data_IF_003224501284
#
_entry.id   IF_003224501284
#
_cell.length_a   1.000
_cell.length_b   1.000
_cell.length_c   1.000
_cell.angle_alpha   90.00
_cell.angle_beta   90.00
_cell.angle_gamma   90.00
#
_symmetry.space_group_name_H-M   'P 1'
#
loop_
_entity.id
_entity.type
_entity.pdbx_description
1 polymer ?
#
# COMPACT_ATOMS: atom_id res chain seq x y z
N UNK A 1 -6.52 2.29 -23.65
CA UNK A 1 -6.36 2.83 -22.31
C UNK A 1 -7.87 2.28 -21.62
N UNK A 2 -7.55 1.73 -20.52
CA UNK A 2 -8.68 1.96 -19.42
C UNK A 2 -8.53 3.69 -18.70
N UNK A 3 -9.46 4.21 -18.70
CA UNK A 3 -9.32 5.77 -18.11
C UNK A 3 -9.79 5.43 -16.49
N UNK A 4 -8.85 5.62 -15.83
CA UNK A 4 -8.96 5.48 -14.57
C UNK A 4 -9.32 6.71 -13.76
N UNK A 5 -10.16 6.58 -12.85
CA UNK A 5 -9.41 8.13 -12.30
C UNK A 5 -8.33 8.46 -11.89
N UNK A 6 -8.10 9.80 -11.26
CA UNK A 6 -6.79 9.92 -11.14
C UNK A 6 -6.90 10.91 -10.18
N UNK A 7 -5.66 10.99 -9.22
CA UNK A 7 -5.71 12.03 -8.20
C UNK A 7 -4.34 11.92 -7.57
N UNK A 8 -3.68 13.20 -7.10
CA UNK A 8 -2.62 13.26 -7.18
C UNK A 8 -2.47 14.11 -5.70
N UNK A 9 -3.24 14.50 -4.83
CA UNK A 9 -3.53 14.90 -3.55
C UNK A 9 -4.41 14.24 -3.10
N UNK A 10 -4.15 13.84 -1.35
CA UNK A 10 -5.44 13.05 -0.30
C UNK A 10 -6.85 13.66 -0.70
N UNK A 11 -6.72 14.79 -0.27
CA UNK A 11 -8.34 15.64 -0.78
C UNK A 11 -8.78 15.29 -2.03
N UNK A 12 -8.27 15.14 -3.04
CA UNK A 12 -8.56 14.89 -4.12
C UNK A 12 -9.34 13.21 -4.42
N UNK A 13 -8.68 12.54 -3.71
CA UNK A 13 -9.10 11.08 -3.33
C UNK A 13 -10.18 11.23 -2.32
N UNK A 14 -10.18 11.89 -1.71
CA UNK A 14 -11.39 12.59 -0.75
C UNK A 14 -13.13 12.29 -1.83
N UNK A 15 -12.41 13.88 -2.11
CA UNK A 15 -13.58 13.76 -3.28
C UNK A 15 -13.96 12.79 -4.17
N UNK A 16 -13.54 12.35 -4.93
CA UNK A 16 -13.63 10.78 -6.06
C UNK A 16 -14.57 10.44 -4.92
N UNK A 17 -14.14 10.17 -3.48
CA UNK A 17 -15.18 8.93 -2.92
C UNK A 17 -15.93 9.09 -2.60
N UNK A 18 -16.18 10.49 -1.29
CA UNK A 18 -17.46 11.01 -1.28
C UNK A 18 -18.79 10.94 -2.46
N UNK A 19 -18.17 11.72 -3.58
CA UNK A 19 -18.87 11.77 -4.87
C UNK A 19 -19.59 10.70 -5.81
N UNK A 20 -19.03 9.93 -5.20
CA UNK A 20 -19.19 8.28 -6.45
C UNK A 20 -19.56 7.04 -5.57
N UNK A 21 -19.29 7.46 -4.50
CA UNK A 21 -19.01 5.93 -3.71
C UNK A 21 -20.48 5.54 -2.65
N UNK A 22 -20.57 4.44 -2.69
CA UNK A 22 -22.36 4.23 -1.81
C UNK A 22 -21.20 4.00 -0.57
N UNK A 23 -22.36 4.14 0.83
CA UNK A 23 -22.05 3.93 2.35
C UNK A 23 -21.67 2.30 2.61
N UNK A 24 -21.90 1.58 1.67
CA UNK A 24 -21.31 -0.13 1.93
C UNK A 24 -20.19 -0.38 1.42
N UNK A 25 -18.91 1.21 0.96
CA UNK A 25 -17.92 0.39 0.64
C UNK A 25 -17.18 0.45 1.17
N UNK A 26 -16.24 -0.11 0.62
CA UNK A 26 -14.88 -0.38 1.31
C UNK A 26 -14.06 0.06 1.05
N UNK A 27 -12.56 0.61 2.01
CA UNK A 27 -11.68 1.20 0.93
C UNK A 27 -10.31 0.44 1.12
N UNK A 28 -9.94 0.67 0.32
CA UNK A 28 -8.49 -0.08 0.20
C UNK A 28 -7.31 1.05 -0.33
N UNK A 29 -6.77 1.21 0.41
CA UNK A 29 -5.08 2.39 0.23
C UNK A 29 -4.13 1.60 0.14
N UNK A 30 -3.06 1.71 -1.22
CA UNK A 30 -1.74 0.88 -1.00
C UNK A 30 -1.07 2.12 0.03
N UNK A 31 0.64 1.05 0.24
CA UNK A 31 1.23 1.55 1.12
C UNK A 31 2.57 2.83 0.68
N UNK A 32 3.24 2.06 -0.09
CA UNK A 32 4.38 2.37 -0.47
C UNK A 32 3.99 3.42 -1.98
N UNK A 33 4.84 4.24 -1.77
CA UNK A 33 4.19 5.52 -2.60
C UNK A 33 3.09 6.05 -3.07
N UNK A 34 2.23 5.41 -2.15
CA UNK A 34 0.74 6.18 -2.45
C UNK A 34 0.54 7.33 -1.17
N UNK A 35 0.92 6.33 0.53
CA UNK A 35 0.80 7.07 1.61
C UNK A 35 2.23 7.54 1.95
N UNK A 36 3.27 6.42 1.92
CA UNK A 36 4.46 7.01 2.37
C UNK A 36 5.44 6.77 1.33
N UNK A 37 6.65 7.40 1.70
CA UNK A 37 7.80 7.00 0.80
C UNK A 37 8.76 7.45 1.35
N UNK A 38 10.04 7.29 0.89
CA UNK A 38 11.42 7.30 1.71
C UNK A 38 11.56 8.62 1.23
N UNK A 39 11.88 9.60 2.87
CA UNK A 39 12.50 11.22 2.64
C UNK A 39 13.75 11.25 1.82
N UNK A 40 14.48 10.24 1.73
CA UNK A 40 15.82 10.34 0.60
C UNK A 40 15.43 10.77 -0.68
N UNK A 41 16.10 11.98 -1.19
CA UNK A 41 15.75 12.04 -2.09
C UNK A 41 15.79 11.51 -3.63
N UNK A 42 17.09 10.38 -3.46
CA UNK A 42 17.80 9.38 -4.57
C UNK A 42 16.04 8.72 -4.45
N UNK A 43 14.92 8.40 -3.98
CA UNK A 43 14.03 7.70 -4.33
C UNK A 43 13.03 8.17 -4.78
N UNK A 44 12.92 9.90 -5.68
CA UNK A 44 11.75 10.81 -5.71
C UNK A 44 11.67 10.45 -7.37
N UNK A 45 12.91 10.11 -7.98
CA UNK A 45 13.19 10.00 -9.71
C UNK A 45 13.29 8.66 -10.21
N UNK A 46 13.05 8.47 -10.96
CA UNK A 46 14.02 7.34 -12.00
C UNK A 46 15.55 8.01 -12.82
N UNK A 47 16.11 6.98 -12.82
CA UNK A 47 16.03 5.25 -12.18
C UNK A 47 16.19 5.07 -10.98
N UNK A 48 16.10 5.70 -10.23
CA UNK A 48 16.68 5.56 -8.84
C UNK A 48 16.04 5.19 -7.80
N UNK A 49 14.74 5.42 -7.92
CA UNK A 49 13.30 5.07 -7.38
C UNK A 49 13.39 3.71 -7.49
N UNK A 50 13.60 3.10 -8.83
CA UNK A 50 13.41 1.46 -8.83
C UNK A 50 14.35 0.87 -8.52
N UNK A 51 15.65 1.20 -7.67
CA UNK A 51 16.82 0.36 -7.49
C UNK A 51 16.39 -0.68 -6.16
N UNK A 52 15.30 -0.68 -5.28
CA UNK A 52 15.11 -1.67 -4.53
C UNK A 52 14.31 -2.53 -5.58
N UNK A 53 13.54 -2.34 -6.42
CA UNK A 53 12.41 -3.30 -6.92
C UNK A 53 13.49 -4.30 -7.77
N UNK A 54 14.64 -3.37 -8.76
CA UNK A 54 15.58 -3.67 -9.29
C UNK A 54 16.29 -4.89 -8.52
N UNK A 55 16.44 -4.83 -7.34
CA UNK A 55 17.27 -5.97 -6.51
C UNK A 55 16.32 -7.11 -6.12
N UNK A 56 14.90 -6.67 -5.85
CA UNK A 56 13.68 -7.59 -5.39
C UNK A 56 13.36 -8.46 -7.38
N UNK A 57 13.58 -8.33 -8.03
CA UNK A 57 13.37 -8.62 -9.63
C UNK A 57 14.46 -9.99 -9.55
N UNK A 58 15.81 -9.07 -8.81
CA UNK A 58 16.78 -10.11 -9.26
C UNK A 58 17.07 -10.80 -8.14
N UNK A 59 16.42 -11.08 -6.85
CA UNK A 59 16.49 -11.58 -5.81
C UNK A 59 17.65 -12.89 -5.69
N UNK A 60 17.61 -13.39 -7.03
CA UNK A 60 18.77 -14.64 -7.09
C UNK A 60 20.28 -14.38 -7.16
N UNK A 61 20.11 -12.82 -7.59
CA UNK A 61 21.61 -12.36 -7.85
C UNK A 61 22.59 -12.06 -6.51
N UNK A 62 21.77 -12.50 -5.05
CA UNK A 62 22.28 -11.65 -4.02
C UNK A 62 22.09 -12.75 -3.37
N UNK A 63 23.60 -13.65 -2.61
CA UNK A 63 23.17 -14.21 -1.54
C UNK A 63 22.74 -13.70 -0.15
N UNK A 64 22.49 -12.71 0.07
CA UNK A 64 22.79 -11.86 1.30
C UNK A 64 21.22 -10.88 0.92
N UNK A 65 20.19 -11.41 -0.12
CA UNK A 65 19.00 -10.57 -0.47
C UNK A 65 18.14 -10.13 0.78
N UNK A 66 17.90 -11.11 1.47
CA UNK A 66 17.07 -10.81 2.21
C UNK A 66 17.34 -9.71 3.73
N UNK A 67 18.64 -9.63 3.90
CA UNK A 67 19.88 -9.03 4.89
C UNK A 67 19.62 -7.27 3.96
N UNK A 68 20.25 -7.77 3.12
CA UNK A 68 20.30 -5.96 1.93
C UNK A 68 18.83 -5.27 2.30
N UNK A 69 17.95 -6.15 2.19
CA UNK A 69 16.58 -5.34 1.88
C UNK A 69 15.76 -4.71 3.34
N UNK A 70 15.79 -5.78 4.21
CA UNK A 70 15.68 -5.47 5.89
C UNK A 70 16.69 -4.50 6.42
N UNK A 71 17.69 -4.19 6.55
CA UNK A 71 18.79 -2.97 6.68
C UNK A 71 18.49 -1.95 5.99
N UNK A 72 17.84 -2.01 4.97
CA UNK A 72 17.23 -0.84 3.85
C UNK A 72 16.08 -0.33 4.62
N UNK A 73 15.14 -1.38 4.94
CA UNK A 73 14.08 -1.15 5.46
C UNK A 73 14.22 -0.45 6.54
N UNK A 74 15.00 -0.79 7.57
CA UNK A 74 15.07 -0.57 9.12
C UNK A 74 16.26 0.82 8.93
N UNK A 75 16.41 1.28 7.84
CA UNK A 75 17.67 2.44 8.20
C UNK A 75 16.34 3.86 7.24
N UNK A 76 16.02 3.43 6.49
CA UNK A 76 14.72 4.45 5.77
C UNK A 76 14.43 5.05 6.82
N UNK A 77 13.91 6.46 6.25
CA UNK A 77 13.12 7.39 7.52
C UNK A 77 12.21 7.81 6.06
N UNK A 78 10.66 7.34 6.49
CA UNK A 78 9.20 7.88 5.25
C UNK A 78 8.93 9.20 6.15
N UNK A 79 8.58 9.57 5.29
CA UNK A 79 7.45 10.61 5.24
C UNK A 79 5.94 10.70 4.65
N UNK A 80 4.82 11.04 4.84
CA UNK A 80 3.93 11.06 4.13
C UNK A 80 4.18 11.76 2.63
N UNK A 81 3.77 10.87 1.70
CA UNK A 81 3.81 11.70 0.33
C UNK A 81 2.60 13.04 0.06
N UNK A 82 1.57 13.39 0.60
CA UNK A 82 0.87 14.28 1.12
C UNK A 82 0.41 14.03 2.44
N UNK A 83 0.94 15.53 3.17
CA UNK A 83 0.60 15.34 4.46
C UNK A 83 -0.80 15.84 5.40
N UNK A 84 -1.70 15.85 4.18
CA UNK A 84 -3.23 15.48 4.55
C UNK A 84 -3.68 13.87 4.44
N UNK A 85 -3.14 12.97 4.41
CA UNK A 85 -3.53 11.64 4.43
C UNK A 85 -3.69 11.55 5.73
N UNK A 86 -3.66 11.50 7.39
CA UNK A 86 -4.15 11.46 8.19
C UNK A 86 -5.73 11.76 8.34
N UNK A 87 -5.78 13.44 7.68
CA UNK A 87 -6.73 13.92 8.04
C UNK A 87 -7.71 13.46 7.02
N UNK A 88 -7.26 12.89 5.98
CA UNK A 88 -8.50 12.18 5.05
C UNK A 88 -8.75 10.93 5.21
N UNK A 89 -7.92 9.89 6.03
CA UNK A 89 -8.14 8.77 6.16
C UNK A 89 -9.75 8.81 7.65
N UNK A 90 -9.00 9.69 8.83
CA UNK A 90 -9.69 10.09 9.67
C UNK A 90 -10.97 10.48 8.87
N UNK A 91 -11.29 11.44 8.06
CA UNK A 91 -12.62 11.89 7.71
C UNK A 91 -13.65 10.58 7.25
N UNK A 92 -12.72 9.62 6.06
CA UNK A 92 -13.50 8.54 5.06
C UNK A 92 -14.06 7.76 6.52
N UNK A 93 -13.20 7.36 7.46
CA UNK A 93 -13.38 6.67 8.20
C UNK A 93 -14.83 6.11 9.06
N UNK A 94 -15.44 7.94 9.37
CA UNK A 94 -16.76 8.37 9.74
C UNK A 94 -17.46 7.40 9.09
N UNK A 95 -17.75 7.33 7.74
CA UNK A 95 -18.74 6.84 6.80
C UNK A 95 -18.21 5.28 6.19
N UNK A 96 -16.91 4.86 5.76
CA UNK A 96 -16.95 3.78 5.24
C UNK A 96 -15.71 3.13 6.21
N UNK A 97 -15.29 1.62 6.42
CA UNK A 97 -13.92 0.67 7.00
C UNK A 97 -13.19 1.33 5.60
N UNK A 98 -12.16 1.82 6.23
CA UNK A 98 -10.79 2.27 5.69
C UNK A 98 -9.56 1.26 5.94
N UNK A 99 -9.03 0.29 4.89
CA UNK A 99 -7.84 -0.21 5.33
C UNK A 99 -6.59 0.31 4.50
N UNK A 100 -5.57 -0.12 4.70
CA UNK A 100 -4.09 -0.48 3.93
C UNK A 100 -4.58 -1.95 3.10
N UNK A 101 -3.47 -1.98 2.56
CA UNK A 101 -3.29 -3.11 1.34
C UNK A 101 -2.45 -3.04 0.40
N UNK A 102 -0.95 -3.59 1.03
CA UNK A 102 0.00 -3.27 0.31
C UNK A 102 0.40 -4.84 0.23
N UNK A 103 1.67 -5.18 -0.79
CA UNK A 103 2.31 -6.16 -1.29
C UNK A 103 3.80 -6.06 -0.68
N UNK A 104 3.51 -6.80 0.30
CA UNK A 104 5.16 -7.07 1.39
C UNK A 104 4.77 -8.77 1.68
N UNK A 105 6.11 -8.89 2.00
CA UNK A 105 6.31 -10.39 3.01
C UNK A 105 5.55 -10.41 4.43
N UNK A 106 5.03 -11.53 4.59
CA UNK A 106 4.51 -11.68 6.11
C UNK A 106 5.84 -12.56 7.09
N UNK A 107 5.36 -12.53 8.04
CA UNK A 107 6.55 -12.62 9.44
C UNK A 107 8.59 -12.20 9.40
N UNK A 108 9.16 -12.71 9.89
CA UNK A 108 10.21 -12.79 9.95
C UNK A 108 10.76 -12.33 8.55
N UNK A 109 11.51 -11.58 7.87
CA UNK A 109 12.55 -11.20 6.98
C UNK A 109 13.62 -10.64 7.24
N UNK A 110 14.86 -11.30 7.26
CA UNK A 110 16.40 -10.45 7.14
C UNK A 110 16.28 -10.15 8.57
N UNK A 111 16.93 -8.89 9.08
CA UNK A 111 17.18 -8.58 10.46
C UNK A 111 15.43 -7.59 10.80
N UNK A 112 14.30 -8.07 10.30
CA UNK A 112 13.06 -7.70 10.83
C UNK A 112 12.54 -9.10 11.40
N UNK A 113 12.21 -9.15 12.32
CA UNK A 113 11.24 -10.29 12.89
C UNK A 113 9.99 -10.38 13.14
N UNK A 114 9.31 -9.43 12.39
CA UNK A 114 7.96 -8.94 11.92
C UNK A 114 7.58 -8.26 10.97
N UNK A 115 7.21 -8.24 9.89
CA UNK A 115 7.13 -7.53 9.05
C UNK A 115 5.92 -6.64 8.86
N UNK A 116 4.97 -7.31 9.50
CA UNK A 116 3.76 -6.89 9.53
C UNK A 116 3.61 -5.38 11.06
N UNK A 117 4.38 -6.03 12.27
CA UNK A 117 4.69 -5.30 13.17
C UNK A 117 5.52 -3.99 12.85
N UNK A 118 6.62 -4.15 12.08
CA UNK A 118 7.65 -3.53 11.17
C UNK A 118 6.58 -1.91 10.61
N UNK A 119 5.85 -2.37 10.18
CA UNK A 119 5.07 -1.52 8.94
C UNK A 119 4.00 -0.88 9.92
N UNK A 120 3.33 -1.78 10.78
CA UNK A 120 2.23 -1.08 11.55
C UNK A 120 2.94 -0.13 11.97
N UNK A 121 4.19 0.34 12.85
CA UNK A 121 4.87 1.16 13.91
C UNK A 121 5.14 2.13 13.24
N UNK A 122 5.62 2.24 11.83
CA UNK A 122 6.22 3.01 10.82
C UNK A 122 5.30 3.72 10.50
N UNK A 123 3.77 3.48 9.87
CA UNK A 123 2.67 3.97 9.90
C UNK A 123 2.10 4.52 11.06
N UNK A 124 1.99 4.05 11.93
CA UNK A 124 1.22 4.59 13.54
C UNK A 124 2.09 6.01 13.64
N UNK A 125 3.73 5.83 13.58
CA UNK A 125 4.47 7.00 13.95
C UNK A 125 4.45 8.20 13.30
N UNK A 126 3.75 8.49 11.83
CA UNK A 126 3.35 9.12 10.94
C UNK A 126 1.81 9.42 11.55
N UNK A 127 1.41 8.72 12.00
CA UNK A 127 -0.40 9.11 12.78
C UNK A 127 -1.43 8.54 11.44
N UNK A 128 -0.75 7.46 10.91
CA UNK A 128 -1.99 6.77 10.01
C UNK A 128 -2.46 5.34 10.96
N UNK A 129 -3.75 5.52 10.82
CA UNK A 129 -4.67 4.67 11.28
C UNK A 129 -5.57 4.02 10.74
N UNK A 130 -5.77 2.62 10.44
CA UNK A 130 -6.54 2.40 9.55
C UNK A 130 -8.07 1.93 10.58
N UNK A 131 -8.91 1.32 9.99
CA UNK A 131 -10.18 0.63 10.54
C UNK A 131 -9.57 -0.64 10.90
N UNK A 132 -10.04 -0.86 12.12
CA UNK A 132 -10.09 -2.32 12.74
C UNK A 132 -11.18 -3.45 12.53
N UNK A 133 -10.65 -4.84 12.72
CA UNK A 133 -12.06 -5.17 12.36
C UNK A 133 -11.49 -7.06 12.82
N UNK A 134 -12.49 -6.94 14.01
CA UNK A 134 -12.43 -8.16 14.90
C UNK A 134 -12.30 -9.16 14.40
N UNK A 135 -12.82 -10.04 13.22
CA UNK A 135 -13.38 -11.00 12.86
C UNK A 135 -12.21 -10.94 11.48
N UNK A 136 -11.61 -9.95 11.18
CA UNK A 136 -10.62 -10.18 10.23
C UNK A 136 -9.05 -10.37 11.17
N UNK A 137 -9.07 -9.80 12.15
CA UNK A 137 -7.78 -10.13 13.26
C UNK A 137 -7.45 -11.31 13.69
N UNK A 138 -7.91 -12.45 13.63
CA UNK A 138 -7.76 -13.89 13.67
C UNK A 138 -6.91 -14.48 12.60
N UNK A 139 -6.38 -13.99 11.76
CA UNK A 139 -5.51 -13.90 10.31
C UNK A 139 -4.82 -13.20 10.27
N UNK A 140 -4.45 -12.59 11.82
CA UNK A 140 -3.35 -12.14 11.48
C UNK A 140 -1.78 -12.68 12.04
N UNK A 141 -1.82 -14.15 12.15
CA UNK A 141 -0.77 -15.34 12.73
C UNK A 141 -0.56 -16.49 11.28
N UNK A 142 -0.47 -15.84 9.96
CA UNK A 142 -0.21 -16.37 8.76
C UNK A 142 0.61 -17.18 8.84
N UNK A 143 0.76 -18.26 7.95
CA UNK A 143 2.43 -19.17 7.52
C UNK A 143 3.02 -17.99 7.24
N UNK A 144 4.50 -18.06 7.27
CA UNK A 144 5.29 -17.27 6.28
C UNK A 144 4.91 -16.88 5.12
N UNK A 145 5.32 -15.61 4.57
CA UNK A 145 4.65 -15.54 3.24
C UNK A 145 3.18 -16.16 2.64
N UNK A 146 1.96 -15.94 3.80
CA UNK A 146 0.68 -16.17 3.38
C UNK A 146 -0.01 -14.46 3.88
N UNK A 147 -1.18 -14.50 3.18
CA UNK A 147 -1.97 -13.26 3.14
C UNK A 147 -2.62 -12.89 4.33
N UNK A 148 -2.03 -12.21 5.78
CA UNK A 148 -2.79 -11.26 6.26
C UNK A 148 -3.51 -10.82 6.71
N UNK A 149 -4.20 -10.40 7.73
CA UNK A 149 -5.06 -9.03 8.26
C UNK A 149 -4.24 -8.46 9.56
N UNK A 150 -3.55 -7.68 9.86
CA UNK A 150 -2.91 -6.87 10.94
C UNK A 150 -3.12 -5.67 11.14
N UNK A 151 -3.99 -5.06 12.34
CA UNK A 151 -4.27 -4.06 12.79
C UNK A 151 -4.97 -3.07 11.78
N UNK A 152 -6.02 -3.31 10.52
CA UNK A 152 -6.31 -2.49 9.40
C UNK A 152 -5.24 -2.66 8.18
N UNK A 153 -4.52 -3.61 8.29
CA UNK A 153 -3.68 -3.85 6.96
C UNK A 153 -3.78 -4.97 6.58
N UNK A 154 -4.23 -4.95 5.22
CA UNK A 154 -4.24 -6.62 4.81
C UNK A 154 -2.56 -6.74 4.21
N UNK A 155 -1.75 -7.27 4.21
CA UNK A 155 -0.38 -7.97 3.87
C UNK A 155 -0.57 -8.93 2.75
N UNK A 156 -0.08 -8.86 1.75
CA UNK A 156 -0.57 -10.16 0.50
C UNK A 156 0.21 -11.19 0.80
N UNK A 157 1.58 -11.35 1.51
CA UNK A 157 2.61 -12.28 1.61
C UNK A 157 3.10 -12.63 0.01
N UNK A 158 2.56 -13.57 -0.03
CA UNK A 158 3.43 -14.42 -1.96
C UNK A 158 1.66 -14.34 -2.90
N UNK A 159 0.82 -13.34 -2.48
CA UNK A 159 -0.63 -13.32 -3.25
C UNK A 159 -0.73 -12.07 -4.08
N UNK A 160 -1.28 -11.95 -5.14
CA UNK A 160 -1.56 -10.87 -5.37
C UNK A 160 -2.66 -9.83 -4.36
N UNK A 161 -2.82 -8.44 -4.78
CA UNK A 161 -4.08 -7.75 -4.46
C UNK A 161 -5.20 -8.23 -4.03
N UNK A 162 -5.61 -8.54 -5.57
CA UNK A 162 -6.74 -9.65 -5.89
C UNK A 162 -6.94 -11.12 -5.19
N UNK A 163 -5.98 -11.61 -5.12
CA UNK A 163 -5.91 -13.06 -4.68
C UNK A 163 -6.05 -12.95 -2.60
N UNK A 164 -5.54 -11.64 -1.97
CA UNK A 164 -5.63 -11.36 -1.12
C UNK A 164 -7.21 -10.91 -0.46
N UNK A 165 -7.76 -10.00 -1.45
CA UNK A 165 -9.01 -9.72 -1.35
C UNK A 165 -10.09 -10.84 -1.35
N UNK A 166 -9.66 -11.59 -1.62
CA UNK A 166 -10.23 -12.93 -2.28
C UNK A 166 -10.98 -13.95 -1.22
N UNK A 167 -9.26 -14.29 -0.56
CA UNK A 167 -9.10 -14.97 0.50
C UNK A 167 -9.87 -14.08 2.15
N UNK A 168 -10.15 -13.03 1.77
CA UNK A 168 -10.50 -12.01 2.66
C UNK A 168 -12.09 -11.85 2.57
N UNK A 169 -12.80 -12.31 1.40
CA UNK A 169 -14.34 -12.02 0.77
C UNK A 169 -14.97 -12.36 1.53
N UNK A 170 -15.78 -13.27 2.38
CA UNK A 170 -16.28 -13.75 3.42
C UNK A 170 -16.45 -12.74 3.97
N UNK A 171 -15.39 -12.37 5.14
CA UNK A 171 -15.82 -11.88 6.14
C UNK A 171 -15.92 -10.34 5.68
N UNK A 172 -14.95 -9.61 4.27
CA UNK A 172 -15.37 -8.51 4.03
C UNK A 172 -17.12 -8.04 3.65
N UNK A 173 -17.38 -9.10 2.63
CA UNK A 173 -18.67 -8.96 2.46
C UNK A 173 -18.76 -7.57 1.39
N UNK A 174 -18.42 -7.37 0.34
CA UNK A 174 -18.01 -6.05 -0.14
C UNK A 174 -18.75 -6.02 -0.80
N UNK A 175 -19.86 -5.18 -1.06
CA UNK A 175 -20.72 -5.19 -2.44
C UNK A 175 -19.83 -4.03 -3.56
N UNK A 176 -19.40 -3.11 -2.82
CA UNK A 176 -18.26 -1.77 -3.24
C UNK A 176 -17.00 -1.89 -3.02
N UNK A 177 -15.67 -1.30 -3.62
CA UNK A 177 -14.76 -1.33 -3.21
C UNK A 177 -14.08 -0.23 -3.80
N UNK A 178 -13.34 0.66 -2.98
CA UNK A 178 -12.16 1.64 -3.72
C UNK A 178 -10.87 0.86 -3.75
N UNK A 179 -10.18 1.17 -4.92
CA UNK A 179 -8.79 0.76 -4.48
C UNK A 179 -8.30 2.08 -5.19
N UNK A 180 -7.20 2.59 -4.18
CA UNK A 180 -6.39 3.95 -4.51
C UNK A 180 -4.49 3.11 -4.16
N UNK A 181 -4.18 3.14 -5.50
CA UNK A 181 -2.38 2.28 -5.71
C UNK A 181 -1.86 3.76 -7.12
N UNK A 182 -0.72 3.57 -6.62
CA UNK A 182 0.48 4.42 -7.73
C UNK A 182 0.89 3.35 -9.25
N UNK A 183 0.12 2.25 -8.72
CA UNK A 183 0.66 1.63 -9.61
C UNK A 183 -0.85 0.62 -10.60
N UNK A 184 -0.84 1.49 -11.74
CA UNK A 184 -1.91 1.02 -12.48
C UNK A 184 -2.21 -0.77 -12.76
N UNK A 185 -1.04 -1.64 -12.90
CA UNK A 185 -1.55 -3.07 -12.86
C UNK A 185 -1.73 -3.28 -11.73
N UNK A 186 -2.01 -2.93 -10.59
CA UNK A 186 -2.67 -3.11 -9.35
C UNK A 186 -4.03 -2.95 -9.27
N UNK A 187 -4.28 -1.72 -9.69
CA UNK A 187 -5.76 -1.34 -9.95
C UNK A 187 -5.88 -1.96 -10.86
N UNK A 188 -5.89 -2.81 -12.24
CA UNK A 188 -6.30 -3.44 -12.80
C UNK A 188 -6.15 -4.79 -12.31
N UNK A 189 -5.63 -5.25 -11.13
CA UNK A 189 -5.92 -7.11 -10.75
C UNK A 189 -7.17 -6.48 -9.79
N UNK A 190 -6.70 -5.72 -9.10
CA UNK A 190 -8.49 -5.65 -8.23
C UNK A 190 -9.84 -5.41 -8.69
N UNK A 191 -9.45 -4.35 -10.32
CA UNK A 191 -10.97 -4.50 -11.28
C UNK A 191 -11.27 -5.49 -11.64
N UNK A 192 -10.63 -6.20 -12.34
CA UNK A 192 -10.79 -7.64 -12.78
C UNK A 192 -11.56 -8.46 -11.65
N UNK A 193 -11.05 -8.33 -10.60
CA UNK A 193 -11.51 -9.64 -9.65
C UNK A 193 -12.82 -9.30 -9.68
N UNK A 194 -13.21 -7.76 -8.86
CA UNK A 194 -14.57 -7.03 -8.74
C UNK A 194 -15.56 -6.96 -9.93
N UNK A 195 -14.91 -6.99 -11.22
CA UNK A 195 -15.94 -7.29 -12.48
C UNK A 195 -16.16 -8.84 -11.76
N UNK A 196 -15.49 -9.43 -11.78
CA UNK A 196 -15.16 -11.19 -12.05
C UNK A 196 -16.56 -11.66 -11.26
N UNK A 197 -16.39 -11.18 -9.77
CA UNK A 197 -17.69 -11.01 -8.64
C UNK A 197 -18.67 -10.41 -8.81
N UNK A 198 -19.10 -9.12 -9.29
CA UNK A 198 -19.75 -8.46 -9.68
C UNK A 198 -20.16 -7.58 -8.50
N UNK A 199 -18.89 -6.91 -7.89
CA UNK A 199 -18.20 -6.07 -6.87
C UNK A 199 -18.46 -4.77 -7.90
N UNK A 200 -19.00 -3.46 -7.22
CA UNK A 200 -18.94 -2.28 -7.31
C UNK A 200 -17.34 -1.85 -7.41
N UNK A 201 -17.02 -1.42 -8.35
CA UNK A 201 -15.56 -0.70 -8.26
C UNK A 201 -15.11 0.73 -8.57
N UNK A 202 -14.34 1.44 -7.86
CA UNK A 202 -14.49 3.00 -7.68
C UNK A 202 -12.63 2.90 -8.02
N UNK A 203 -11.90 2.65 -8.74
CA UNK A 203 -10.22 2.92 -9.44
C UNK A 203 -9.47 3.74 -9.29
N UNK A 204 -8.70 4.19 -8.18
CA UNK A 204 -8.45 5.04 -8.09
C UNK A 204 -6.05 5.30 -8.64
N UNK A 205 -5.78 5.88 -9.09
CA UNK A 205 -4.30 5.78 -9.85
C UNK A 205 -4.10 7.21 -9.28
N UNK A 206 -3.27 6.98 -8.07
CA UNK A 206 -2.05 7.83 -7.05
C UNK A 206 -1.20 8.52 -7.74
N UNK A 207 -0.91 9.39 -7.60
CA UNK A 207 -0.02 10.43 -8.84
C UNK A 207 0.37 11.27 -7.57
N UNK A 208 0.49 11.01 -6.39
CA UNK A 208 1.32 11.96 -5.67
C UNK A 208 2.69 12.47 -5.67
N UNK A 209 3.04 11.50 -5.60
CA UNK A 209 4.96 11.52 -5.84
C UNK A 209 5.58 12.71 -6.80
N UNK A 210 4.88 12.98 -8.03
CA UNK A 210 5.52 13.69 -8.31
C UNK A 210 5.31 15.62 -7.83
N UNK A 211 4.32 15.23 -6.81
CA UNK A 211 4.25 16.75 -5.89
C UNK A 211 5.76 17.09 -4.78
N UNK A 212 6.20 15.80 -4.86
CA UNK A 212 7.75 15.91 -3.99
C UNK A 212 8.58 16.52 -4.52
N UNK A 213 9.18 17.70 -4.41
CA UNK A 213 10.38 18.30 -4.76
C UNK A 213 11.59 17.66 -4.20
N UNK A 214 12.73 18.21 -5.10
CA UNK A 214 14.17 18.03 -4.77
C UNK A 214 14.50 16.51 -5.66
N UNK A 215 15.84 16.94 -6.20
CA UNK A 215 16.82 15.78 -6.86
C UNK A 215 17.62 14.85 -6.16
N UNK A 216 17.47 13.58 -7.13
CA UNK A 216 19.14 13.15 -6.22
C UNK A 216 19.66 13.43 -6.87
N UNK A 217 21.05 13.84 -5.35
CA UNK A 217 22.28 14.17 -5.46
C UNK A 217 23.14 13.24 -6.76
N UNK A 218 23.57 14.05 -8.07
CA UNK A 218 23.74 13.06 -8.81
C UNK A 218 25.11 12.43 -9.11
N UNK A 219 26.28 13.26 -7.80
CA UNK A 219 27.66 12.90 -7.08
C UNK A 219 27.36 11.58 -6.25
N UNK A 220 26.05 11.53 -5.53
CA UNK A 220 25.94 10.17 -4.91
C UNK A 220 25.59 9.26 -5.20
N UNK A 221 24.42 9.87 -6.55
CA UNK A 221 24.44 8.79 -7.39
C UNK A 221 24.96 7.99 -8.49
N UNK A 222 25.93 8.78 -9.25
CA UNK A 222 26.91 8.20 -10.41
C UNK A 222 27.62 6.96 -9.59
N UNK A 223 27.46 5.72 -10.03
CA UNK A 223 28.45 4.71 -9.55
C UNK A 223 29.24 3.80 -10.49
#
# INVERSE_FOLDING_TARGET
MKDFETADSAEKVYDLIIKNVPTSASIFIDVDDTLITPKSKTFKQPPYNQIIDRIKENKSSYDNYKEIISNWRLQRKVILIDEEWVEVINKLKEKFPVYGLTQMNTGAFGNIPSMQDWLYKELKELGLKFSDNEKLAIYNSGQKDDAIFYKGIFITGNHSNSGTLSKFSEELNASFIVFVDDCAKHIEDVGDYCKKNKIGFLDILFDGLKNLTGEPDPTLAEF
#
